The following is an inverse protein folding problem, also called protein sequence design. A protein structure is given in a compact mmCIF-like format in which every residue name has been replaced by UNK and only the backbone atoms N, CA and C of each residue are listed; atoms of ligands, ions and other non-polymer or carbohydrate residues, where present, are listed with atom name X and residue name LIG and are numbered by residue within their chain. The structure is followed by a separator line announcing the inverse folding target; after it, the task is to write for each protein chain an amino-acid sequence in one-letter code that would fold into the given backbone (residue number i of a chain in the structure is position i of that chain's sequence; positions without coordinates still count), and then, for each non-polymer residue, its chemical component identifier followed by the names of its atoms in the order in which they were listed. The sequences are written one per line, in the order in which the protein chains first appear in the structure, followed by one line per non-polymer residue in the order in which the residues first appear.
data_IF_552210898878
#
_entry.id   IF_552210898878
#
_cell.length_a   1.000
_cell.length_b   1.000
_cell.length_c   1.000
_cell.angle_alpha   90.00
_cell.angle_beta   90.00
_cell.angle_gamma   90.00
#
_symmetry.space_group_name_H-M   'P 1'
#
loop_
_entity.id
_entity.type
_entity.pdbx_description
1 polymer ?
#
# COMPACT_ATOMS: atom_id res chain seq x y z
N UNK A 1 -20.32 0.25 -31.99
CA UNK A 1 -19.14 0.97 -31.39
C UNK A 1 -17.59 0.98 -31.83
N UNK A 2 -16.97 1.47 -32.33
CA UNK A 2 -15.59 1.05 -32.84
C UNK A 2 -14.76 0.96 -31.55
N UNK A 3 -13.88 -0.32 -31.72
CA UNK A 3 -13.15 -0.20 -30.12
C UNK A 3 -12.24 0.84 -30.01
N UNK A 4 -11.57 1.28 -31.23
CA UNK A 4 -11.19 2.68 -31.14
C UNK A 4 -11.68 4.01 -30.66
N UNK A 5 -12.72 4.08 -30.86
CA UNK A 5 -13.81 4.83 -30.18
C UNK A 5 -13.84 4.73 -28.85
N UNK A 6 -13.90 3.64 -28.89
CA UNK A 6 -14.44 3.04 -26.74
C UNK A 6 -13.18 3.30 -26.20
N UNK A 7 -11.58 2.95 -26.68
CA UNK A 7 -10.74 3.54 -26.15
C UNK A 7 -9.74 5.31 -25.85
N UNK A 8 -10.21 5.75 -26.89
CA UNK A 8 -10.63 7.24 -26.69
C UNK A 8 -10.90 7.94 -25.79
N UNK A 9 -12.14 7.44 -25.80
CA UNK A 9 -13.23 8.02 -24.88
C UNK A 9 -12.91 7.28 -23.38
N UNK A 10 -12.19 6.31 -23.10
CA UNK A 10 -11.66 5.74 -21.98
C UNK A 10 -10.77 6.40 -21.56
N UNK A 11 -9.68 6.86 -22.34
CA UNK A 11 -8.60 7.63 -22.11
C UNK A 11 -9.32 9.09 -21.86
N UNK A 12 -9.57 9.58 -22.70
CA UNK A 12 -10.20 11.00 -22.18
C UNK A 12 -10.78 11.30 -20.94
N UNK A 13 -11.68 9.78 -20.48
CA UNK A 13 -12.62 10.03 -18.96
C UNK A 13 -11.43 9.57 -17.83
N UNK A 14 -9.97 8.97 -18.11
CA UNK A 14 -9.11 8.52 -17.53
C UNK A 14 -8.36 9.76 -16.97
N UNK A 15 -7.97 10.72 -18.23
CA UNK A 15 -7.23 11.84 -17.96
C UNK A 15 -7.96 12.74 -17.16
N UNK A 16 -9.60 13.07 -17.33
CA UNK A 16 -10.03 13.77 -16.31
C UNK A 16 -10.09 13.51 -14.79
N UNK A 17 -10.86 12.26 -15.01
CA UNK A 17 -10.49 11.82 -13.22
C UNK A 17 -9.51 11.59 -12.76
N UNK A 18 -8.22 11.63 -13.14
CA UNK A 18 -6.69 11.54 -13.01
C UNK A 18 -6.07 13.43 -12.40
N UNK A 19 -6.97 14.01 -13.43
CA UNK A 19 -6.61 15.70 -12.63
C UNK A 19 -7.53 15.62 -11.80
N UNK A 20 -9.21 15.44 -11.97
CA UNK A 20 -9.99 16.01 -10.92
C UNK A 20 -9.80 15.42 -9.78
N UNK A 21 -8.92 13.75 -9.32
CA UNK A 21 -8.32 13.64 -8.36
C UNK A 21 -7.00 14.05 -7.75
N UNK A 22 -5.99 14.84 -8.46
CA UNK A 22 -4.84 15.18 -8.31
C UNK A 22 -5.23 16.60 -7.73
N UNK A 23 -5.84 17.68 -8.55
CA UNK A 23 -6.84 18.74 -7.53
C UNK A 23 -7.07 18.53 -7.08
N UNK A 24 -8.02 17.45 -6.18
CA UNK A 24 -8.63 17.09 -5.09
C UNK A 24 -7.65 17.11 -3.79
N UNK A 25 -6.48 16.18 -4.19
CA UNK A 25 -5.29 16.00 -3.24
C UNK A 25 -4.58 17.24 -3.22
N UNK A 26 -4.62 18.22 -3.83
CA UNK A 26 -4.22 19.24 -3.70
C UNK A 26 -4.60 20.17 -3.03
N UNK A 27 -6.23 20.13 -2.91
CA UNK A 27 -6.88 21.22 -2.20
C UNK A 27 -6.89 20.80 -0.94
N UNK A 28 -7.41 19.57 -0.45
CA UNK A 28 -6.83 18.87 0.71
C UNK A 28 -5.29 19.55 1.59
N UNK A 29 -4.70 18.88 0.73
CA UNK A 29 -3.18 19.69 1.02
C UNK A 29 -3.08 20.90 1.52
N UNK A 30 -3.68 21.94 0.67
CA UNK A 30 -3.99 23.46 1.45
C UNK A 30 -4.58 23.74 2.41
N UNK A 31 -5.69 22.70 2.75
CA UNK A 31 -6.30 23.28 3.31
C UNK A 31 -6.48 22.47 4.92
N UNK A 32 -5.03 21.54 4.98
CA UNK A 32 -4.64 21.42 6.41
C UNK A 32 -3.53 22.24 6.93
N UNK A 33 -4.59 22.81 7.94
CA UNK A 33 -3.36 23.84 8.50
C UNK A 33 -2.23 23.63 9.24
N UNK A 34 -1.63 22.10 9.03
CA UNK A 34 0.14 21.78 9.17
C UNK A 34 0.92 22.53 7.50
N UNK A 35 1.16 23.56 7.11
CA UNK A 35 1.97 24.34 6.48
C UNK A 35 3.37 23.93 6.54
N UNK A 36 3.73 22.67 6.23
CA UNK A 36 4.69 22.36 6.29
C UNK A 36 5.11 22.70 4.75
N UNK A 37 6.43 23.63 4.37
CA UNK A 37 6.52 23.89 2.99
C UNK A 37 6.89 22.08 2.41
N UNK A 38 6.03 22.35 1.43
CA UNK A 38 6.27 21.42 0.26
C UNK A 38 7.64 22.09 -0.67
N UNK A 39 9.01 21.80 -0.35
CA UNK A 39 10.06 21.97 -0.80
C UNK A 39 10.11 21.26 -2.16
N UNK A 40 10.00 22.69 -3.28
CA UNK A 40 9.77 21.84 -4.66
C UNK A 40 11.26 22.23 -5.07
N UNK A 41 12.07 21.07 -4.07
CA UNK A 41 13.42 20.97 -4.71
C UNK A 41 13.00 19.08 -4.87
N UNK A 42 13.60 19.20 -5.90
CA UNK A 42 13.57 17.96 -6.97
C UNK A 42 15.37 17.31 -6.56
N UNK A 43 15.66 17.48 -5.53
CA UNK A 43 16.67 16.81 -5.12
C UNK A 43 16.29 15.12 -4.50
N UNK A 44 16.67 14.20 -4.90
CA UNK A 44 16.01 13.18 -4.04
C UNK A 44 16.41 13.31 -2.57
N UNK A 45 16.10 12.72 -1.90
CA UNK A 45 15.26 12.90 -0.68
C UNK A 45 17.08 12.18 0.16
N UNK A 46 17.11 13.05 1.04
CA UNK A 46 18.74 12.14 1.85
C UNK A 46 18.17 11.41 2.39
N UNK A 47 17.91 10.10 2.31
CA UNK A 47 17.37 8.95 2.87
C UNK A 47 18.16 8.23 3.88
N UNK A 48 19.44 8.55 4.23
CA UNK A 48 19.96 8.78 5.38
C UNK A 48 19.73 9.46 6.32
N UNK A 49 19.63 10.57 6.50
CA UNK A 49 19.03 11.53 7.26
C UNK A 49 17.74 11.35 7.15
N UNK A 50 16.13 11.23 6.40
CA UNK A 50 15.25 10.71 6.92
C UNK A 50 14.91 9.32 7.72
N UNK A 51 16.25 8.55 7.54
CA UNK A 51 15.97 7.41 8.00
C UNK A 51 16.78 7.31 9.16
N UNK A 52 17.68 7.98 9.90
CA UNK A 52 18.46 8.22 11.60
C UNK A 52 17.96 7.78 12.28
N UNK A 53 16.48 8.03 12.74
CA UNK A 53 15.60 7.47 14.09
C UNK A 53 14.40 6.39 13.43
N UNK A 54 15.19 5.26 12.49
CA UNK A 54 14.03 4.72 11.87
C UNK A 54 13.69 3.14 12.83
N UNK A 55 12.48 3.18 12.91
CA UNK A 55 12.04 1.40 13.54
C UNK A 55 12.70 0.60 12.45
N UNK A 56 13.51 -0.96 13.29
CA UNK A 56 13.80 -2.29 12.40
C UNK A 56 13.10 -3.07 12.55
N UNK A 57 11.80 -3.67 11.84
CA UNK A 57 10.83 -4.15 11.55
C UNK A 57 11.18 -5.69 11.22
N UNK A 58 10.77 -6.72 11.29
CA UNK A 58 11.10 -8.16 9.99
C UNK A 58 9.71 -7.65 8.61
N UNK A 59 10.41 -8.58 7.65
CA UNK A 59 9.24 -8.39 6.71
C UNK A 59 7.95 -9.25 6.67
N UNK A 60 6.85 -8.21 6.49
CA UNK A 60 5.44 -8.93 6.59
C UNK A 60 4.96 -9.76 5.64
N UNK A 61 5.71 -10.14 4.54
CA UNK A 61 5.17 -11.36 3.06
C UNK A 61 5.88 -12.21 3.15
N UNK A 62 5.18 -13.31 2.24
CA UNK A 62 6.81 -14.70 1.67
C UNK A 62 6.41 -14.61 0.66
N UNK A 63 7.80 -14.90 0.29
CA UNK A 63 7.96 -14.97 -1.31
C UNK A 63 8.39 -13.74 -2.37
N UNK A 64 7.91 -13.61 -3.29
CA UNK A 64 8.45 -12.56 -4.15
C UNK A 64 7.17 -11.48 -4.72
N UNK A 65 8.20 -10.45 -4.11
CA UNK A 65 7.23 -9.52 -4.36
C UNK A 65 8.04 -7.73 -4.86
N UNK A 66 7.42 -7.11 -5.29
CA UNK A 66 7.89 -5.64 -5.36
C UNK A 66 7.45 -4.20 -4.83
N UNK A 67 7.32 -3.38 -4.79
CA UNK A 67 7.22 -1.49 -4.00
C UNK A 67 7.00 -0.92 -4.97
N UNK A 68 6.21 -0.51 -5.72
CA UNK A 68 5.73 0.51 -6.48
C UNK A 68 5.71 1.70 -5.91
N UNK A 69 5.41 1.88 -4.51
CA UNK A 69 5.19 2.94 -3.71
C UNK A 69 6.16 2.81 -2.80
N UNK A 70 6.66 3.36 -2.38
CA UNK A 70 8.27 3.36 -1.31
C UNK A 70 8.85 4.80 -1.06
N UNK A 71 9.14 4.24 0.16
CA UNK A 71 10.21 6.09 0.48
C UNK A 71 11.57 5.48 0.03
N UNK A 72 12.22 4.60 -0.74
CA UNK A 72 13.03 4.54 -1.18
C UNK A 72 13.18 4.77 -2.68
N UNK A 73 11.84 5.07 -3.30
CA UNK A 73 11.73 5.61 -4.41
C UNK A 73 11.25 7.31 -5.05
N UNK A 74 10.39 7.95 -3.75
CA UNK A 74 10.43 9.46 -3.10
C UNK A 74 9.40 9.12 -2.00
N UNK A 75 9.83 10.65 -1.37
CA UNK A 75 9.51 11.12 0.07
C UNK A 75 8.07 12.47 0.00
N UNK A 76 6.84 12.14 0.17
CA UNK A 76 6.31 11.21 1.27
C UNK A 76 6.08 10.00 -0.37
N UNK A 77 5.87 9.13 0.25
CA UNK A 77 6.54 7.77 -0.80
C UNK A 77 4.60 7.30 -1.85
N UNK A 78 3.44 7.75 -0.88
CA UNK A 78 2.50 8.32 -1.72
C UNK A 78 1.77 9.99 -2.00
N UNK A 79 2.93 10.48 -2.51
CA UNK A 79 2.38 12.05 -2.80
C UNK A 79 1.68 12.96 -1.26
N UNK A 80 1.71 12.35 -0.05
CA UNK A 80 1.21 13.31 0.38
C UNK A 80 1.22 12.41 1.93
N UNK A 81 1.43 13.45 3.23
CA UNK A 81 1.81 13.32 4.47
C UNK A 81 0.31 12.91 5.42
N UNK A 82 -0.79 12.54 4.88
CA UNK A 82 -1.97 12.60 5.50
C UNK A 82 -2.18 10.98 5.72
N UNK A 83 -2.56 10.47 6.74
CA UNK A 83 -2.93 9.13 7.31
C UNK A 83 -1.63 8.70 8.08
N UNK A 84 -1.00 9.28 8.00
CA UNK A 84 0.62 8.88 8.36
C UNK A 84 1.34 8.08 7.44
N UNK A 85 0.85 8.11 6.17
CA UNK A 85 1.56 7.28 5.01
C UNK A 85 2.68 7.95 4.22
N UNK A 86 3.50 8.64 5.37
CA UNK A 86 4.83 9.67 4.66
C UNK A 86 6.11 8.43 4.16
N UNK A 87 6.22 7.88 4.92
CA UNK A 87 6.88 6.37 4.19
C UNK A 87 6.23 5.29 4.51
N UNK A 88 5.25 5.30 3.67
CA UNK A 88 4.28 3.93 3.43
C UNK A 88 5.05 2.84 2.29
N UNK A 89 4.74 1.97 2.19
CA UNK A 89 4.97 0.67 1.42
C UNK A 89 3.91 0.07 0.88
N UNK A 90 3.43 -0.09 -0.56
CA UNK A 90 2.82 -0.53 -0.91
C UNK A 90 3.50 -2.09 -2.01
N UNK A 91 3.60 -3.62 -0.86
CA UNK A 91 3.76 -4.68 -1.95
C UNK A 91 2.77 -4.97 -2.61
N UNK A 92 3.19 -5.31 -3.79
CA UNK A 92 2.87 -5.81 -4.92
C UNK A 92 3.45 -7.57 -5.36
N UNK A 93 2.57 -8.95 -5.67
CA UNK A 93 3.41 -9.79 -5.88
C UNK A 93 3.40 -10.26 -7.07
N UNK A 94 4.70 -10.16 -7.90
CA UNK A 94 4.65 -10.52 -8.88
C UNK A 94 5.33 -12.11 -9.19
N UNK A 95 4.92 -12.26 -10.53
CA UNK A 95 5.78 -13.55 -11.30
C UNK A 95 7.02 -13.13 -12.11
N UNK A 96 8.36 -13.52 -10.79
CA UNK A 96 9.42 -13.57 -12.33
C UNK A 96 9.92 -14.06 -13.25
N UNK A 97 8.91 -15.50 -13.31
CA UNK A 97 9.28 -16.32 -14.54
C UNK A 97 8.79 -14.95 -15.79
N UNK A 98 7.88 -14.44 -15.58
CA UNK A 98 7.42 -13.19 -16.50
C UNK A 98 8.22 -12.05 -17.07
N UNK A 99 8.77 -12.07 -18.30
CA UNK A 99 9.47 -10.94 -18.93
C UNK A 99 9.11 -9.64 -18.26
N UNK A 100 7.91 -9.53 -18.41
CA UNK A 100 7.21 -8.48 -17.93
C UNK A 100 6.46 -7.99 -16.81
N UNK A 101 7.33 -8.90 -15.21
CA UNK A 101 7.11 -8.70 -13.96
C UNK A 101 5.14 -8.34 -13.78
N UNK A 102 4.34 -9.24 -13.83
CA UNK A 102 3.19 -8.64 -14.10
C UNK A 102 2.71 -9.27 -12.43
N UNK A 103 1.66 -8.59 -12.09
CA UNK A 103 1.16 -9.18 -11.11
C UNK A 103 -0.45 -10.01 -10.77
N UNK A 104 -0.71 -10.18 -12.42
CA UNK A 104 -1.68 -11.20 -12.60
C UNK A 104 -1.32 -12.32 -14.09
N UNK A 105 -2.48 -13.59 -13.58
CA UNK A 105 -1.88 -14.29 -14.70
C UNK A 105 -2.83 -13.89 -15.76
N UNK A 106 -3.10 -12.97 -16.66
CA UNK A 106 -3.74 -12.70 -17.87
C UNK A 106 -2.75 -12.08 -19.22
N UNK A 107 -3.43 -11.77 -19.96
CA UNK A 107 -3.05 -11.13 -21.14
C UNK A 107 -3.49 -9.81 -21.23
N UNK A 108 -2.27 -8.69 -21.49
CA UNK A 108 -2.21 -7.02 -21.23
C UNK A 108 -3.34 -6.69 -22.28
N UNK A 109 -4.23 -7.44 -23.04
CA UNK A 109 -4.58 -6.93 -23.70
C UNK A 109 -6.24 -7.12 -22.95
N UNK A 110 -6.66 -8.37 -22.62
CA UNK A 110 -7.84 -8.77 -21.97
C UNK A 110 -7.92 -8.09 -20.66
N UNK A 111 -6.36 -7.77 -19.53
CA UNK A 111 -6.40 -6.95 -18.53
C UNK A 111 -7.19 -5.52 -18.46
N UNK A 112 -6.74 -5.03 -19.93
CA UNK A 112 -6.56 -3.65 -20.26
C UNK A 112 -8.24 -3.38 -20.79
N UNK A 113 -9.14 -4.55 -21.11
CA UNK A 113 -10.60 -4.03 -21.80
C UNK A 113 -11.48 -4.72 -20.72
N UNK A 114 -11.27 -5.61 -19.83
CA UNK A 114 -12.09 -6.45 -19.44
C UNK A 114 -11.53 -6.67 -17.61
N UNK A 115 -10.33 -6.41 -17.53
CA UNK A 115 -10.07 -6.10 -16.22
C UNK A 115 -9.33 -7.99 -16.18
N UNK A 116 -8.99 -8.08 -14.52
CA UNK A 116 -8.23 -9.63 -14.28
C UNK A 116 -9.20 -10.03 -12.91
N UNK A 117 -10.16 -10.74 -13.21
CA UNK A 117 -10.25 -11.79 -11.43
C UNK A 117 -9.12 -11.43 -10.77
N UNK A 118 -9.86 -11.15 -9.44
CA UNK A 118 -8.66 -11.69 -8.15
C UNK A 118 -8.02 -12.74 -8.12
N UNK A 119 -8.55 -13.86 -8.18
CA UNK A 119 -7.98 -15.46 -8.19
C UNK A 119 -7.09 -15.56 -9.59
N UNK A 120 -6.82 -14.69 -10.15
CA UNK A 120 -5.65 -14.17 -11.18
C UNK A 120 -4.67 -13.62 -11.30
N UNK A 121 -4.81 -12.59 -9.75
CA UNK A 121 -3.67 -11.80 -9.57
C UNK A 121 -3.24 -12.44 -8.14
N UNK A 122 -1.52 -12.72 -8.57
CA UNK A 122 -0.99 -13.53 -7.46
C UNK A 122 -0.91 -13.14 -6.11
N UNK A 123 -0.91 -11.37 -5.84
CA UNK A 123 -0.99 -11.25 -4.47
C UNK A 123 -2.03 -11.47 -3.70
N UNK A 124 -3.25 -11.83 -4.73
CA UNK A 124 -4.63 -11.91 -4.01
C UNK A 124 -4.73 -13.36 -3.00
N UNK A 125 -5.33 -12.99 -1.78
CA UNK A 125 -5.47 -14.11 -0.35
C UNK A 125 -3.81 -14.32 -0.23
N UNK A 126 -2.91 -13.65 -0.56
CA UNK A 126 -1.59 -14.18 0.12
C UNK A 126 -1.81 -13.83 1.47
N UNK A 127 -0.66 -14.52 2.47
CA UNK A 127 -0.91 -14.48 3.72
C UNK A 127 0.25 -12.74 4.15
N UNK A 128 -0.57 -12.24 5.40
CA UNK A 128 0.26 -11.24 5.85
C UNK A 128 0.63 -11.80 7.74
N UNK A 129 1.54 -11.53 7.79
CA UNK A 129 2.67 -11.29 9.32
C UNK A 129 3.06 -10.21 9.90
N UNK A 130 2.45 -10.15 11.05
CA UNK A 130 3.26 -9.34 11.87
C UNK A 130 4.70 -8.94 12.16
N UNK A 131 4.64 -7.44 11.67
CA UNK A 131 6.55 -7.27 11.69
C UNK A 131 7.08 -7.40 12.87
N UNK A 132 6.46 -6.93 13.74
CA UNK A 132 6.55 -6.18 14.94
C UNK A 132 5.25 -7.12 16.06
N UNK A 133 6.14 -6.91 17.45
CA UNK A 133 5.17 -7.67 18.74
C UNK A 133 3.93 -6.29 19.08
N UNK A 134 2.92 -6.56 19.24
CA UNK A 134 1.84 -5.57 19.24
C UNK A 134 0.80 -5.92 19.90
N UNK A 135 -0.34 -5.03 20.45
CA UNK A 135 -1.80 -4.95 20.43
C UNK A 135 -2.36 -4.61 19.50
N UNK A 136 -3.68 -4.98 19.09
CA UNK A 136 -4.61 -4.51 18.17
C UNK A 136 -5.47 -3.36 18.87
N UNK A 137 -5.39 -2.50 18.37
CA UNK A 137 -5.91 -1.72 18.88
C UNK A 137 -7.24 -0.81 18.45
N UNK A 138 -7.17 -1.71 16.59
CA UNK A 138 -8.13 -0.87 15.62
C UNK A 138 -8.07 -2.44 14.57
N UNK A 139 -9.63 -2.41 14.07
CA UNK A 139 -9.98 -3.71 12.99
C UNK A 139 -11.07 -2.63 12.51
N UNK A 140 -10.69 -3.17 10.96
CA UNK A 140 -11.45 -3.22 10.02
C UNK A 140 -12.22 -4.46 9.34
N UNK A 141 -12.86 -5.80 9.20
CA UNK A 141 -13.25 -6.70 8.10
C UNK A 141 -14.74 -6.80 7.40
N UNK A 142 -15.56 -5.43 7.19
CA UNK A 142 -16.28 -5.94 6.76
C UNK A 142 -16.07 -5.65 4.92
N UNK A 143 -15.60 -4.29 4.94
CA UNK A 143 -15.42 -4.35 3.09
C UNK A 143 -15.54 -4.77 2.26
N UNK A 144 -16.21 -5.39 1.25
CA UNK A 144 -16.06 -6.40 0.30
C UNK A 144 -14.88 -6.10 -0.54
N UNK A 145 -14.36 -7.25 -1.01
CA UNK A 145 -13.27 -7.03 -2.13
C UNK A 145 -13.64 -6.84 -3.43
N UNK A 146 -13.49 -5.87 -4.36
CA UNK A 146 -14.16 -5.94 -5.71
C UNK A 146 -13.91 -7.19 -6.32
N UNK A 147 -14.23 -7.99 -7.64
CA UNK A 147 -14.56 -9.30 -7.76
C UNK A 147 -13.48 -9.14 -8.90
N UNK A 148 -12.93 -8.01 -9.57
CA UNK A 148 -11.88 -7.70 -10.71
C UNK A 148 -11.06 -6.47 -9.98
N UNK A 149 -9.87 -6.85 -10.75
CA UNK A 149 -8.93 -5.40 -10.71
C UNK A 149 -9.10 -4.88 -12.32
N UNK A 150 -9.47 -3.31 -12.07
CA UNK A 150 -9.53 -2.72 -13.45
C UNK A 150 -9.36 -1.21 -12.74
N UNK A 151 -8.26 -0.93 -13.95
CA UNK A 151 -7.81 0.09 -13.52
C UNK A 151 -8.77 1.41 -13.58
N UNK A 152 -9.72 1.72 -14.57
CA UNK A 152 -10.76 2.51 -14.80
C UNK A 152 -11.77 2.67 -13.78
N UNK A 153 -12.27 1.61 -13.41
CA UNK A 153 -13.17 1.09 -11.88
C UNK A 153 -12.47 1.63 -10.76
N UNK A 154 -11.43 0.82 -10.28
CA UNK A 154 -10.41 1.09 -9.40
C UNK A 154 -10.40 2.80 -8.98
N UNK A 155 -9.96 3.22 -9.72
CA UNK A 155 -9.71 4.91 -9.70
C UNK A 155 -10.88 5.80 -9.73
N UNK A 156 -12.12 5.22 -10.33
CA UNK A 156 -13.26 5.71 -10.14
C UNK A 156 -13.95 5.06 -8.69
N UNK A 157 -14.19 4.10 -8.27
CA UNK A 157 -14.16 3.57 -6.77
C UNK A 157 -13.03 5.07 -6.04
N UNK A 158 -11.82 5.22 -6.05
CA UNK A 158 -10.98 6.09 -4.84
C UNK A 158 -11.93 7.08 -5.05
N UNK A 159 -11.59 8.15 -6.50
CA UNK A 159 -12.57 9.34 -6.66
C UNK A 159 -13.80 9.16 -5.60
N UNK A 160 -14.70 8.20 -5.90
CA UNK A 160 -15.96 8.17 -4.95
C UNK A 160 -15.65 7.92 -3.34
N UNK A 161 -14.98 7.43 -2.97
CA UNK A 161 -14.44 6.98 -1.55
C UNK A 161 -13.96 8.73 -1.21
N UNK A 162 -13.01 9.40 -1.76
CA UNK A 162 -12.97 10.47 -0.98
C UNK A 162 -14.12 11.50 -1.22
N UNK A 163 -14.19 11.25 -2.47
CA UNK A 163 -15.86 12.45 -2.57
C UNK A 163 -16.33 11.98 -1.10
N UNK A 164 -17.46 10.27 -0.89
CA UNK A 164 -17.72 10.36 0.35
C UNK A 164 -17.48 10.39 1.66
N UNK A 165 -15.87 10.86 1.51
CA UNK A 165 -14.99 10.84 3.04
C UNK A 165 -15.33 12.18 3.90
N UNK A 166 -16.27 12.13 4.35
CA UNK A 166 -16.52 13.15 5.56
C UNK A 166 -15.74 13.61 6.27
N UNK A 167 -15.13 14.65 6.78
CA UNK A 167 -13.70 15.11 7.18
C UNK A 167 -14.01 15.58 8.56
N UNK A 168 -15.57 15.71 9.40
CA UNK A 168 -15.94 15.56 10.79
C UNK A 168 -15.79 14.26 11.37
N UNK A 169 -16.05 13.25 10.60
CA UNK A 169 -16.55 11.73 11.35
C UNK A 169 -15.82 10.85 9.91
N UNK A 170 -14.72 10.74 9.65
CA UNK A 170 -14.39 9.91 8.18
C UNK A 170 -14.58 8.18 8.64
N UNK A 171 -15.16 7.94 7.84
CA UNK A 171 -14.81 6.09 7.62
C UNK A 171 -13.75 6.16 7.12
N UNK A 172 -12.60 5.50 7.58
CA UNK A 172 -11.69 4.79 7.28
C UNK A 172 -11.32 3.75 6.00
N UNK A 173 -12.34 3.05 6.34
CA UNK A 173 -12.88 1.71 5.80
C UNK A 173 -13.05 2.04 4.38
N UNK A 174 -13.70 3.74 4.17
CA UNK A 174 -14.10 3.80 2.45
C UNK A 174 -12.07 3.69 1.78
N UNK A 175 -11.69 4.11 2.48
CA UNK A 175 -10.06 4.60 1.65
C UNK A 175 -9.07 3.48 1.96
N UNK A 176 -9.05 2.94 3.37
CA UNK A 176 -7.76 1.98 3.67
C UNK A 176 -8.58 0.40 3.99
N UNK A 177 -9.81 0.05 2.97
CA UNK A 177 -10.43 -0.98 2.71
C UNK A 177 -10.12 -1.51 4.86
N UNK A 178 -10.36 -2.70 4.28
CA UNK A 178 -10.29 -3.97 5.55
C UNK A 178 -8.97 -3.44 6.19
N UNK A 179 -8.65 -3.10 7.60
CA UNK A 179 -7.56 -2.78 8.04
C UNK A 179 -7.08 -3.30 9.65
N UNK A 180 -5.97 -3.07 9.83
CA UNK A 180 -5.39 -3.45 11.51
C UNK A 180 -4.54 -2.35 11.60
N UNK A 181 -5.09 -2.03 12.78
CA UNK A 181 -3.44 -1.29 13.80
C UNK A 181 -3.12 -1.87 15.14
N UNK A 182 -1.64 -1.61 15.08
CA UNK A 182 -1.31 -2.20 15.67
C UNK A 182 -0.49 -1.49 17.28
N UNK A 183 -0.18 -1.28 18.10
CA UNK A 183 0.32 -0.57 18.99
C UNK A 183 1.52 -1.95 19.55
N UNK A 184 2.88 -0.89 19.05
CA UNK A 184 3.73 -1.84 19.25
C UNK A 184 4.88 -0.88 20.58
N UNK A 185 4.72 0.31 20.75
CA UNK A 185 5.55 0.51 21.48
C UNK A 185 4.40 2.08 21.81
N UNK A 186 4.97 2.85 22.66
CA UNK A 186 4.56 4.63 23.39
C UNK A 186 4.57 5.21 22.20
N UNK A 187 3.50 5.55 21.73
CA UNK A 187 3.46 6.25 20.39
C UNK A 187 3.81 5.72 18.76
N UNK A 188 3.90 4.29 18.98
CA UNK A 188 4.28 3.67 17.50
C UNK A 188 3.26 2.64 17.27
N UNK A 189 2.66 2.69 15.95
CA UNK A 189 1.45 2.21 15.38
C UNK A 189 1.79 1.61 14.07
N UNK A 190 2.04 0.11 14.01
CA UNK A 190 1.61 -0.53 12.89
C UNK A 190 -0.15 -0.70 12.20
N UNK A 191 0.41 0.38 11.00
CA UNK A 191 -0.92 0.07 10.21
C UNK A 191 -1.06 -1.10 9.00
N UNK A 192 -1.80 -1.56 8.60
CA UNK A 192 -1.73 -2.06 7.98
C UNK A 192 -3.10 -2.25 6.86
N UNK A 193 -3.29 -2.28 5.45
CA UNK A 193 -4.51 -1.79 4.68
C UNK A 193 -4.71 -2.86 3.71
N UNK A 194 -5.88 -2.78 3.60
CA UNK A 194 -6.48 -3.61 2.19
C UNK A 194 -6.39 -5.11 1.90
N UNK A 195 -6.81 -5.80 3.41
CA UNK A 195 -6.91 -7.04 4.01
C UNK A 195 -8.46 -7.61 2.83
N UNK A 196 -8.32 -8.97 2.60
CA UNK A 196 -9.27 -9.68 2.11
C UNK A 196 -10.48 -10.12 2.87
N UNK A 197 -11.76 -9.40 2.91
CA UNK A 197 -13.22 -9.17 3.30
C UNK A 197 -12.85 -10.69 4.23
N UNK A 198 -13.12 -10.68 5.57
CA UNK A 198 -13.55 -11.91 6.49
C UNK A 198 -12.36 -12.60 6.76
N UNK A 199 -10.93 -12.44 5.99
CA UNK A 199 -9.89 -13.12 6.38
C UNK A 199 -8.76 -13.04 7.44
N UNK A 200 -9.11 -11.28 8.14
CA UNK A 200 -8.25 -11.23 9.32
C UNK A 200 -8.61 -11.97 10.58
N UNK A 201 -7.46 -12.20 11.54
CA UNK A 201 -7.78 -13.59 12.60
C UNK A 201 -7.15 -13.50 13.29
N UNK A 202 -6.95 -12.26 13.91
CA UNK A 202 -7.12 -11.77 15.08
C UNK A 202 -8.05 -10.88 15.35
N UNK A 203 -8.21 -10.04 17.03
CA UNK A 203 -8.92 -9.25 17.31
C UNK A 203 -9.22 -8.45 18.25
N UNK A 204 -9.83 -7.46 18.38
CA UNK A 204 -9.40 -6.10 19.09
C UNK A 204 -8.69 -6.40 20.12
N UNK A 205 -7.88 -5.76 20.58
CA UNK A 205 -7.39 -6.05 22.19
C UNK A 205 -6.22 -7.63 22.07
N UNK A 206 -6.38 -7.88 21.29
CA UNK A 206 -5.43 -9.62 21.36
C UNK A 206 -3.90 -8.80 21.16
N UNK A 207 -3.02 -9.63 21.35
CA UNK A 207 -1.50 -9.47 21.95
C UNK A 207 -0.94 -10.16 20.49
N UNK A 208 -0.61 -9.57 19.79
CA UNK A 208 0.13 -10.25 18.35
C UNK A 208 1.70 -9.86 18.53
N UNK A 209 2.23 -11.35 17.93
CA UNK A 209 3.96 -11.61 18.19
C UNK A 209 4.53 -11.26 16.74
N UNK A 210 5.55 -10.68 16.70
CA UNK A 210 6.22 -11.04 15.20
C UNK A 210 6.36 -12.61 14.90
N UNK A 211 5.90 -12.35 13.63
CA UNK A 211 5.90 -13.63 12.56
C UNK A 211 4.30 -14.40 13.10
N UNK A 212 3.76 -13.82 13.57
CA UNK A 212 1.97 -14.36 13.48
C UNK A 212 0.92 -13.53 12.82
N UNK A 213 0.31 -14.62 12.11
CA UNK A 213 -0.77 -14.47 10.80
C UNK A 213 -1.60 -13.44 11.37
N UNK A 214 -1.62 -12.45 10.55
CA UNK A 214 -2.85 -11.41 10.67
C UNK A 214 -3.99 -11.72 10.16
N UNK A 215 -3.87 -11.79 8.81
CA UNK A 215 -4.96 -12.55 7.65
C UNK A 215 -4.59 -12.26 6.22
N UNK A 216 -4.93 -11.91 5.13
CA UNK A 216 -4.55 -11.94 3.54
C UNK A 216 -5.24 -10.97 3.17
N UNK A 217 -4.42 -11.00 1.93
CA UNK A 217 -4.12 -9.49 1.23
C UNK A 217 -5.05 -9.88 0.22
N UNK A 218 -6.06 -8.40 0.13
CA UNK A 218 -7.57 -8.21 -0.53
C UNK A 218 -7.14 -7.53 -1.76
N UNK A 219 -8.39 -6.81 -2.24
CA UNK A 219 -8.84 -5.36 -3.10
C UNK A 219 -10.00 -4.54 -2.32
N UNK A 220 -9.63 -4.38 -1.18
CA UNK A 220 -10.74 -3.50 -0.70
C UNK A 220 -10.09 -2.09 -0.87
N UNK A 221 -11.03 -1.32 0.08
CA UNK A 221 -10.83 0.21 -0.09
C UNK A 221 -10.33 0.83 -1.47
N UNK A 222 -9.35 1.76 -1.35
CA UNK A 222 -8.40 2.86 -2.28
C UNK A 222 -7.24 2.02 -3.41
N UNK A 223 -7.67 0.71 -3.17
CA UNK A 223 -6.29 -0.22 -3.98
C UNK A 223 -6.44 -0.46 -5.25
N UNK A 224 -5.51 0.04 -6.21
CA UNK A 224 -5.97 -0.60 -7.52
C UNK A 224 -5.36 -1.77 -7.78
N UNK A 225 -4.27 -2.77 -7.28
CA UNK A 225 -4.48 -4.00 -7.16
C UNK A 225 -4.19 -4.56 -5.96
N UNK A 226 -4.45 -6.14 -5.87
CA UNK A 226 -4.00 -6.63 -4.83
C UNK A 226 -3.04 -6.40 -4.44
N UNK A 227 -2.86 -5.88 -3.31
CA UNK A 227 -1.46 -5.33 -2.62
C UNK A 227 -1.60 -5.47 -0.98
N UNK A 228 -0.15 -5.64 -0.13
CA UNK A 228 -0.61 -5.21 1.02
C UNK A 228 -0.01 -3.05 1.48
N UNK A 229 -0.85 -2.37 1.72
CA UNK A 229 -0.46 -1.35 2.23
C UNK A 229 0.44 -1.37 3.59
N UNK A 230 1.45 -0.74 3.98
CA UNK A 230 2.05 -0.91 5.34
C UNK A 230 2.94 0.19 5.61
N UNK A 231 2.69 0.83 6.91
CA UNK A 231 3.42 2.09 7.69
C UNK A 231 3.52 1.82 9.09
N UNK A 232 4.71 2.25 9.77
CA UNK A 232 4.57 3.07 11.16
C UNK A 232 4.03 4.38 11.63
N UNK A 233 3.09 4.65 12.19
CA UNK A 233 2.69 5.87 12.20
C UNK A 233 2.83 6.45 13.97
N UNK A 234 2.75 7.96 14.60
CA UNK A 234 2.71 8.37 15.66
C UNK A 234 1.60 8.23 16.49
N UNK A 235 0.20 8.10 16.04
CA UNK A 235 -0.98 8.05 16.26
C UNK A 235 -2.14 7.18 16.15
N UNK A 236 -3.00 6.10 16.53
CA UNK A 236 -4.02 5.25 15.72
C UNK A 236 -5.27 6.32 15.06
N UNK A 237 -5.21 7.33 15.72
CA UNK A 237 -6.55 8.28 14.39
C UNK A 237 -5.74 8.74 13.40
N UNK A 238 -5.78 8.12 11.90
CA UNK A 238 -5.45 8.58 10.50
C UNK A 238 -5.50 9.87 10.65
N UNK A 239 -6.62 10.65 11.15
CA UNK A 239 -6.62 12.27 10.96
C UNK A 239 -5.71 12.69 11.15
N UNK A 240 -4.67 12.34 12.21
CA UNK A 240 -3.55 13.54 13.32
C UNK A 240 -2.51 12.69 13.15
N UNK A 241 -2.40 10.96 12.53
CA UNK A 241 -1.15 10.76 12.41
C UNK A 241 -0.18 10.81 11.42
N UNK A 242 0.91 10.76 11.96
CA UNK A 242 2.13 11.29 11.43
C UNK A 242 3.35 9.72 11.01
N UNK A 243 3.69 10.06 9.75
CA UNK A 243 4.38 8.47 9.38
C UNK A 243 6.02 8.62 10.28
N UNK A 244 6.31 7.25 10.80
CA UNK A 244 7.70 7.49 11.35
C UNK A 244 7.94 6.42 10.29
N UNK A 245 9.59 6.38 9.57
CA UNK A 245 10.09 5.68 9.29
C UNK A 245 10.46 4.39 9.65
N UNK A 246 10.22 3.30 8.31
CA UNK A 246 10.91 2.10 9.28
C UNK A 246 12.06 1.51 8.15
N UNK A 247 12.86 0.48 8.53
CA UNK A 247 13.68 -0.05 7.78
C UNK A 247 13.16 -1.98 7.96
N UNK A 248 13.50 -3.02 7.36
CA UNK A 248 13.27 -3.85 7.05
C UNK A 248 15.05 -4.90 7.48
N UNK A 249 14.52 -5.63 8.50
CA UNK A 249 15.34 -6.25 9.00
C UNK A 249 16.74 -7.14 7.91
N UNK A 250 15.32 -7.79 7.51
CA UNK A 250 16.83 -8.31 6.76
C UNK A 250 15.43 -9.01 5.21
N UNK A 251 16.11 -8.97 3.70
CA UNK A 251 14.94 -9.51 3.00
C UNK A 251 16.27 -9.49 1.94
N UNK A 252 15.99 -10.45 0.58
CA UNK A 252 17.20 -10.58 -0.29
C UNK A 252 16.46 -9.79 -1.86
N UNK A 253 17.13 -8.72 -2.35
CA UNK A 253 16.91 -8.70 -3.71
C UNK A 253 17.67 -9.33 -5.25
N UNK A 254 17.23 -9.18 -5.77
CA UNK A 254 17.42 -9.81 -6.85
C UNK A 254 18.13 -8.59 -7.60
N UNK A 255 19.61 -8.70 -7.69
CA UNK A 255 20.66 -7.77 -8.69
C UNK A 255 21.43 -8.61 -9.13
N UNK A 256 22.12 -8.46 -10.73
CA UNK A 256 22.91 -9.24 -11.41
C UNK A 256 23.02 -10.38 -11.35
N UNK A 257 21.65 -10.79 -11.63
CA UNK A 257 21.21 -12.16 -12.10
C UNK A 257 21.38 -13.17 -10.78
N UNK A 258 21.40 -12.46 -9.48
CA UNK A 258 21.76 -12.89 -8.27
C UNK A 258 20.83 -12.52 -7.18
N UNK A 259 20.00 -13.60 -6.07
CA UNK A 259 19.59 -12.94 -4.58
C UNK A 259 20.82 -12.56 -3.90
N UNK A 260 20.51 -11.24 -3.25
CA UNK A 260 21.59 -10.80 -2.47
C UNK A 260 20.77 -10.42 -0.99
N UNK A 261 21.37 -10.47 -0.09
CA UNK A 261 20.55 -10.16 1.39
C UNK A 261 21.25 -8.69 1.30
N UNK A 262 19.99 -8.23 1.85
CA UNK A 262 20.13 -6.58 2.39
C UNK A 262 19.36 -6.35 3.75
N UNK A 263 20.68 -6.26 4.43
CA UNK A 263 19.94 -6.05 6.02
C UNK A 263 19.90 -4.65 6.70
N UNK A 264 18.69 -4.24 7.19
CA UNK A 264 18.21 -2.67 7.68
C UNK A 264 18.33 -2.37 6.46
N UNK A 265 17.46 -2.22 5.35
CA UNK A 265 17.61 -1.72 4.29
C UNK A 265 15.70 -0.68 4.15
N UNK A 266 15.75 -0.54 2.75
CA UNK A 266 14.33 0.66 2.27
C UNK A 266 14.42 -0.26 1.03
N UNK A 267 13.30 -1.12 0.53
CA UNK A 267 13.20 -1.46 -0.73
C UNK A 267 13.08 -0.41 -2.06
N UNK A 268 13.43 -0.02 -2.56
CA UNK A 268 12.91 0.32 -3.88
C UNK A 268 12.05 0.33 -4.91
N UNK A 269 11.15 0.78 -6.06
CA UNK A 269 10.76 0.45 -6.52
C UNK A 269 11.10 -0.35 -8.19
N UNK A 270 12.59 -0.36 -8.07
CA UNK A 270 12.99 -1.11 -8.67
C UNK A 270 13.50 -2.29 -8.42
N UNK A 271 13.80 -2.63 -6.88
CA UNK A 271 13.77 -4.27 -6.33
C UNK A 271 12.93 -5.22 -6.87
N UNK A 272 13.00 -6.23 -6.94
CA UNK A 272 12.28 -7.63 -6.62
C UNK A 272 12.91 -8.00 -5.23
N UNK A 273 11.83 -8.38 -4.54
CA UNK A 273 12.00 -8.74 -3.30
C UNK A 273 11.59 -10.26 -2.71
N UNK A 274 12.61 -10.75 -2.15
CA UNK A 274 12.02 -12.04 -1.44
C UNK A 274 12.53 -12.27 0.16
N UNK A 275 11.45 -12.87 0.34
CA UNK A 275 12.14 -13.35 1.73
C UNK A 275 11.00 -14.61 2.11
N UNK A 276 11.99 -15.40 2.52
CA UNK A 276 11.61 -16.70 3.07
C UNK A 276 12.64 -17.25 4.53
N UNK A 277 11.10 -17.72 5.74
CA UNK A 277 11.38 -17.34 6.72
C UNK A 277 12.28 -18.55 7.53
N UNK A 278 12.70 -19.40 6.21
CA UNK A 278 13.26 -20.69 6.67
C UNK A 278 14.76 -20.55 5.95
N UNK A 279 15.14 -19.77 5.95
CA UNK A 279 16.66 -19.24 5.62
C UNK A 279 17.64 -19.13 6.69
#
# INVERSE_FOLDING_TARGET
MNILKAIKIRMSIFNEIRKEYISYVKEINSKSKTSIPVSETNEKPDIEKEFEKSIVVDFPLRGDWMTPNTPGKVIPSHGTDLLGQRYAYDFWQVDLKTSDSKFYDNSNFKHSIFGTPLKKCYGFSKEIYSPIDGKVVAIEDKQKDRKRVHLLSDLYVMYMNAYRLNEENPDWGLVAGNYIILECADNVFAFFAHFQKGSISVKLGNEVKKGQLLGRVGHTGNSTAPHLHFHLMDNPDLSIAKGIPCLFKEYEVFKDDEWKIVTNGVPTEKDFIRYNKDM
#
